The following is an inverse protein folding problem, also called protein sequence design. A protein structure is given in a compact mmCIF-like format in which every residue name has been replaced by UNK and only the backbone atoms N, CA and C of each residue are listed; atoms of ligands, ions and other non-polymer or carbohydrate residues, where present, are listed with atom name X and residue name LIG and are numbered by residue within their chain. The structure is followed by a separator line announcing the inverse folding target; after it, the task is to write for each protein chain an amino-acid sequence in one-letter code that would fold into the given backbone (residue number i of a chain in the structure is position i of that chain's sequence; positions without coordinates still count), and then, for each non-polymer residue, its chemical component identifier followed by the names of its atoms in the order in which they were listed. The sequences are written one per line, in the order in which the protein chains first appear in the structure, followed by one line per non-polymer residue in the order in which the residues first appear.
data_IF_251078952912
#
_entry.id   IF_251078952912
#
_cell.length_a   1.000
_cell.length_b   1.000
_cell.length_c   1.000
_cell.angle_alpha   90.00
_cell.angle_beta   90.00
_cell.angle_gamma   90.00
#
_symmetry.space_group_name_H-M   'P 1'
#
loop_
_entity.id
_entity.type
_entity.pdbx_description
1 polymer ?
#
# COMPACT_ATOMS: atom_id res chain seq x y z
N UNK A 1 -3.69 -10.33 -16.30
CA UNK A 1 -3.14 -10.07 -15.16
C UNK A 1 -2.53 -11.10 -14.33
N UNK A 2 -1.67 -11.62 -14.21
CA UNK A 2 -1.59 -12.87 -13.61
C UNK A 2 -1.31 -12.87 -12.36
N UNK A 3 -1.59 -13.84 -11.66
CA UNK A 3 -0.95 -14.10 -10.09
C UNK A 3 0.19 -14.41 -10.21
N UNK A 4 1.12 -13.68 -8.89
CA UNK A 4 2.31 -13.90 -8.88
C UNK A 4 2.72 -14.43 -7.57
N UNK A 5 3.05 -15.73 -7.62
CA UNK A 5 3.67 -16.70 -6.00
C UNK A 5 4.68 -15.78 -5.41
N UNK A 6 4.07 -15.86 -3.78
CA UNK A 6 5.33 -15.54 -3.18
C UNK A 6 5.19 -14.19 -2.43
N UNK A 7 4.84 -13.92 -1.09
CA UNK A 7 5.34 -12.86 -1.02
C UNK A 7 4.15 -13.11 0.66
N UNK A 8 4.78 -12.98 1.78
CA UNK A 8 3.76 -12.43 3.16
C UNK A 8 3.22 -10.96 2.73
N UNK A 9 2.27 -10.98 2.57
CA UNK A 9 1.29 -9.51 2.60
C UNK A 9 0.65 -9.36 3.46
N UNK A 10 1.42 -8.78 4.57
CA UNK A 10 0.70 -8.00 6.22
C UNK A 10 -0.61 -7.47 5.64
N UNK A 11 -1.97 -7.99 7.15
CA UNK A 11 -2.49 -7.39 7.15
C UNK A 11 -4.18 -7.57 6.87
N UNK A 12 -5.12 -7.51 7.25
CA UNK A 12 -6.17 -8.78 7.82
C UNK A 12 -7.03 -8.64 6.19
N UNK A 13 -7.10 -7.34 5.45
CA UNK A 13 -7.64 -7.56 4.14
C UNK A 13 -7.36 -8.19 3.12
N UNK A 14 -8.10 -9.10 2.18
CA UNK A 14 -7.70 -9.93 1.03
C UNK A 14 -6.68 -9.45 0.27
N UNK A 15 -5.59 -9.61 -0.09
CA UNK A 15 -5.11 -8.81 -0.86
C UNK A 15 -4.13 -10.51 -1.92
N UNK A 16 -3.23 -9.77 -3.56
CA UNK A 16 -2.53 -10.40 -3.87
C UNK A 16 -1.79 -9.52 -4.40
N UNK A 17 0.01 -10.34 -4.62
CA UNK A 17 0.75 -10.33 -5.81
C UNK A 17 0.02 -10.44 -7.45
N UNK A 18 0.38 -9.21 -8.26
CA UNK A 18 -0.31 -9.52 -9.36
C UNK A 18 0.50 -9.02 -10.50
N UNK A 19 0.83 -8.96 -11.59
CA UNK A 19 1.58 -8.97 -12.88
C UNK A 19 1.20 -8.14 -13.78
N UNK A 20 1.22 -6.98 -14.39
CA UNK A 20 0.79 -6.71 -15.56
C UNK A 20 1.33 -7.42 -16.66
N UNK A 21 0.89 -6.93 -17.88
CA UNK A 21 1.19 -7.30 -18.95
C UNK A 21 3.10 -7.04 -19.48
N UNK A 22 2.97 -5.40 -18.78
CA UNK A 22 4.89 -5.25 -19.14
C UNK A 22 5.56 -5.84 -17.69
N UNK A 23 5.08 -6.87 -16.68
CA UNK A 23 5.92 -7.12 -15.63
C UNK A 23 5.87 -6.43 -14.65
N UNK A 24 5.31 -5.34 -14.54
CA UNK A 24 5.39 -4.57 -12.87
C UNK A 24 4.24 -5.49 -12.12
N UNK A 25 5.20 -5.51 -10.77
CA UNK A 25 4.25 -6.17 -9.83
C UNK A 25 3.58 -4.91 -9.43
N UNK A 26 2.12 -5.51 -8.76
CA UNK A 26 1.44 -4.80 -7.99
C UNK A 26 0.95 -5.53 -6.69
N UNK A 27 0.23 -4.75 -5.99
CA UNK A 27 -0.84 -5.25 -4.66
C UNK A 27 -1.89 -4.97 -5.14
N UNK A 28 -2.95 -6.08 -5.69
CA UNK A 28 -4.30 -6.25 -5.12
C UNK A 28 -4.68 -6.43 -4.38
N UNK A 29 -5.57 -5.18 -3.67
CA UNK A 29 -6.53 -5.42 -2.49
C UNK A 29 -7.88 -5.20 -2.81
N UNK A 30 -8.49 -6.68 -2.46
CA UNK A 30 -10.12 -7.46 -2.63
C UNK A 30 -10.88 -6.54 -1.90
N UNK A 31 -12.38 -6.48 -1.94
CA UNK A 31 -13.47 -6.31 -1.24
C UNK A 31 -13.39 -7.33 -0.36
N UNK A 32 -13.62 -7.00 0.70
CA UNK A 32 -13.96 -7.96 1.69
C UNK A 32 -15.81 -8.21 1.85
N UNK A 33 -16.19 -9.59 2.48
CA UNK A 33 -17.19 -9.50 2.44
C UNK A 33 -18.06 -8.44 4.14
N UNK A 34 -17.44 -7.92 4.54
CA UNK A 34 -17.36 -7.59 5.53
C UNK A 34 -17.48 -5.70 5.38
N UNK A 35 -16.94 -5.63 4.12
CA UNK A 35 -17.30 -3.96 3.80
C UNK A 35 -18.18 -3.38 3.50
N UNK A 36 -18.69 -2.49 4.10
CA UNK A 36 -20.17 -1.23 4.25
C UNK A 36 -20.10 -0.58 3.11
N UNK A 37 -18.93 -0.13 2.85
CA UNK A 37 -18.92 0.49 1.36
C UNK A 37 -17.62 0.26 0.35
N UNK A 38 -17.52 1.08 -0.28
CA UNK A 38 -16.45 0.86 -1.50
C UNK A 38 -14.61 1.72 -1.37
N UNK A 39 -14.02 0.48 -0.01
CA UNK A 39 -13.20 0.84 0.18
C UNK A 39 -11.85 0.94 -0.87
N UNK A 40 -12.08 -0.13 -1.76
CA UNK A 40 -10.84 0.26 -2.95
C UNK A 40 -11.42 1.30 -3.86
N UNK A 41 -12.55 1.81 -3.95
CA UNK A 41 -13.13 3.15 -4.36
C UNK A 41 -12.21 4.33 -3.75
N UNK A 42 -12.54 4.41 -2.43
CA UNK A 42 -12.07 5.57 -1.46
C UNK A 42 -10.66 5.24 -1.67
N UNK A 43 -9.80 4.29 -1.83
CA UNK A 43 -8.58 4.61 -1.77
C UNK A 43 -7.91 4.97 -2.80
N UNK A 44 -8.49 4.65 -4.34
CA UNK A 44 -8.19 5.56 -5.48
C UNK A 44 -8.91 6.83 -5.51
N UNK A 45 -9.36 7.33 -5.01
CA UNK A 45 -10.06 8.50 -4.48
C UNK A 45 -9.23 9.32 -3.56
N UNK A 46 -8.45 8.68 -2.44
CA UNK A 46 -7.10 9.06 -1.89
C UNK A 46 -5.65 9.35 -2.85
N UNK A 47 -5.35 8.35 -3.82
CA UNK A 47 -4.26 8.19 -4.22
C UNK A 47 -4.32 9.20 -5.67
N UNK A 48 -5.59 9.51 -5.53
CA UNK A 48 -5.77 10.84 -6.90
C UNK A 48 -5.55 12.07 -6.23
N UNK A 49 -6.22 12.67 -4.90
CA UNK A 49 -5.87 13.63 -4.50
C UNK A 49 -4.83 14.06 -4.17
N UNK A 50 -4.00 13.07 -3.86
CA UNK A 50 -2.43 12.62 -3.28
C UNK A 50 -1.61 13.26 -5.21
N UNK A 51 -2.27 12.66 -5.70
CA UNK A 51 -0.94 12.93 -7.26
C UNK A 51 -1.40 14.37 -7.23
N UNK A 52 -2.69 14.71 -7.24
CA UNK A 52 -3.02 16.05 -7.29
C UNK A 52 -2.24 17.24 -6.45
N UNK A 53 -1.77 17.22 -5.30
CA UNK A 53 -0.89 17.60 -4.69
C UNK A 53 0.00 17.70 -5.20
N UNK A 54 0.37 16.76 -5.85
CA UNK A 54 1.91 16.75 -6.22
C UNK A 54 2.84 15.74 -5.27
N UNK A 55 2.39 15.38 -4.38
CA UNK A 55 3.04 14.35 -3.81
C UNK A 55 3.78 12.48 -4.80
N UNK A 56 4.44 12.59 -4.13
CA UNK A 56 5.30 10.92 -4.95
C UNK A 56 4.86 9.84 -4.40
N UNK A 57 3.63 9.54 -5.10
CA UNK A 57 2.68 8.36 -4.66
C UNK A 57 2.76 7.11 -5.63
N UNK A 58 2.99 5.84 -5.34
CA UNK A 58 2.81 4.64 -6.30
C UNK A 58 1.63 4.88 -7.36
N UNK A 59 1.45 4.44 -8.68
CA UNK A 59 1.02 4.31 -9.24
C UNK A 59 -0.52 3.74 -9.26
N UNK A 60 -1.50 4.02 -9.30
CA UNK A 60 -2.64 2.78 -8.88
C UNK A 60 -3.27 3.08 -9.63
N UNK A 61 -4.42 1.48 -9.67
CA UNK A 61 -5.54 1.62 -10.78
C UNK A 61 -7.10 1.04 -9.62
N UNK A 62 -8.05 1.52 -9.84
CA UNK A 62 -9.02 0.19 -9.39
C UNK A 62 -10.21 0.11 -10.00
N UNK A 63 -10.69 -0.94 -10.43
CA UNK A 63 -11.03 -2.13 -11.13
C UNK A 63 -12.44 -3.03 -10.29
N UNK A 64 -13.34 -3.01 -11.04
CA UNK A 64 -14.47 -3.75 -10.72
C UNK A 64 -14.17 -4.85 -11.42
N UNK A 65 -14.40 -6.51 -10.30
CA UNK A 65 -14.43 -7.57 -11.29
C UNK A 65 -16.03 -8.24 -11.17
N UNK A 66 -15.47 -9.23 -10.19
CA UNK A 66 -17.19 -9.64 -9.85
C UNK A 66 -17.94 -9.32 -8.59
N UNK A 67 -17.70 -8.16 -7.82
CA UNK A 67 -17.64 -7.21 -6.46
C UNK A 67 -18.75 -6.08 -7.60
N UNK A 68 -19.29 -5.68 -6.73
CA UNK A 68 -20.07 -4.16 -6.62
C UNK A 68 -19.48 -2.99 -6.53
N UNK A 69 -17.97 -3.75 -5.32
CA UNK A 69 -16.82 -2.36 -4.90
C UNK A 69 -15.94 -2.68 -5.70
N UNK A 70 -14.56 -1.97 -5.57
CA UNK A 70 -13.78 -1.74 -6.29
C UNK A 70 -12.84 -2.99 -5.64
N UNK A 71 -11.93 -3.28 -6.24
CA UNK A 71 -10.40 -4.05 -6.27
C UNK A 71 -9.54 -2.79 -6.43
N UNK A 72 -8.62 -2.50 -5.36
CA UNK A 72 -7.85 -1.48 -5.46
C UNK A 72 -6.19 -2.07 -5.44
N UNK A 73 -5.85 -1.83 -6.91
CA UNK A 73 -4.04 -2.10 -7.18
C UNK A 73 -3.07 -0.99 -7.24
N UNK A 74 -2.06 -1.43 -6.34
CA UNK A 74 -0.62 -0.52 -6.57
C UNK A 74 0.10 -0.89 -6.51
N UNK A 75 0.88 -0.51 -7.53
CA UNK A 75 2.01 -0.88 -8.15
C UNK A 75 3.29 -0.62 -6.71
N UNK A 76 4.02 -1.87 -6.99
CA UNK A 76 4.89 -2.46 -5.53
C UNK A 76 6.24 -0.93 -5.85
N UNK A 77 6.68 -0.07 -4.71
CA UNK A 77 7.59 0.46 -5.01
C UNK A 77 8.86 0.01 -4.01
N UNK A 78 9.16 -1.29 -3.78
CA UNK A 78 9.71 -1.87 -3.64
C UNK A 78 10.44 -2.81 -4.61
N UNK A 79 9.91 -2.70 -6.06
CA UNK A 79 10.76 -3.49 -7.22
C UNK A 79 11.15 -2.22 -8.45
N UNK A 80 12.27 -2.52 -8.71
CA UNK A 80 12.66 -1.92 -9.80
C UNK A 80 11.89 -2.39 -11.18
N UNK A 81 11.97 -1.55 -12.21
CA UNK A 81 11.34 -1.87 -13.56
C UNK A 81 11.57 -3.39 -13.92
N UNK A 82 12.38 -3.87 -13.97
CA UNK A 82 13.56 -5.09 -14.04
C UNK A 82 13.72 -6.18 -12.96
N UNK A 83 12.38 -6.15 -12.05
CA UNK A 83 11.84 -7.02 -10.71
C UNK A 83 12.62 -7.22 -10.12
N UNK A 84 14.42 -6.21 -9.79
CA UNK A 84 14.95 -6.00 -8.68
C UNK A 84 14.19 -5.51 -7.40
N UNK A 85 14.54 -6.66 -6.18
CA UNK A 85 14.14 -6.20 -5.03
C UNK A 85 14.44 -4.49 -4.66
N UNK A 86 14.16 -3.34 -4.09
CA UNK A 86 14.71 -2.27 -3.50
C UNK A 86 14.42 -2.83 -2.02
N UNK A 87 15.44 -2.31 -1.27
CA UNK A 87 14.98 -3.07 1.06
C UNK A 87 14.42 -1.42 0.88
N UNK A 88 13.40 -1.45 1.45
CA UNK A 88 13.11 -0.32 2.55
C UNK A 88 12.63 -0.44 3.87
N UNK A 89 12.53 0.43 4.80
CA UNK A 89 11.94 -0.02 5.87
C UNK A 89 10.42 0.55 6.38
N UNK A 90 9.72 0.23 7.41
CA UNK A 90 8.51 1.20 7.71
C UNK A 90 8.75 2.38 8.31
N UNK A 91 7.84 2.67 8.75
CA UNK A 91 8.01 4.08 10.17
C UNK A 91 8.12 3.13 11.30
N UNK A 92 6.95 2.35 11.34
CA UNK A 92 7.35 1.39 12.55
C UNK A 92 8.41 0.97 13.38
N UNK A 93 9.51 0.15 11.61
CA UNK A 93 10.33 -0.73 12.05
C UNK A 93 11.44 0.73 12.78
N UNK A 94 11.56 1.89 12.10
CA UNK A 94 12.72 2.69 11.86
C UNK A 94 12.07 3.43 13.48
N UNK A 95 10.98 3.23 14.04
CA UNK A 95 10.76 3.93 15.30
C UNK A 95 10.67 2.96 16.30
N UNK A 96 10.82 1.78 16.36
CA UNK A 96 11.01 0.47 17.07
C UNK A 96 9.55 -0.13 17.72
N UNK A 97 8.49 0.82 17.10
CA UNK A 97 6.71 0.33 17.60
C UNK A 97 6.26 -0.54 17.04
N UNK A 98 5.24 -1.31 17.15
CA UNK A 98 4.47 -2.47 17.08
C UNK A 98 2.93 -2.25 16.76
N UNK A 99 2.42 -2.97 15.95
CA UNK A 99 0.89 -3.09 15.50
C UNK A 99 0.40 -2.56 17.13
N UNK A 100 -0.78 -1.64 16.85
CA UNK A 100 -1.88 -1.42 18.03
C UNK A 100 -0.97 -0.44 18.87
N UNK A 101 0.06 -0.38 18.77
CA UNK A 101 0.71 0.72 19.63
C UNK A 101 0.20 2.64 18.86
N UNK A 102 -0.24 3.53 19.89
CA UNK A 102 -0.64 4.70 19.69
C UNK A 102 -0.55 5.28 20.22
N UNK A 103 -0.99 6.82 20.74
CA UNK A 103 -0.39 8.09 21.05
C UNK A 103 -0.44 8.00 22.67
N UNK A 104 -1.49 6.94 23.40
CA UNK A 104 -1.44 6.31 24.89
C UNK A 104 0.14 5.93 25.32
N UNK A 105 0.91 5.35 23.98
CA UNK A 105 1.95 4.54 24.33
C UNK A 105 3.05 5.58 24.00
N UNK A 106 2.88 6.50 23.90
CA UNK A 106 4.43 7.57 22.93
C UNK A 106 4.33 7.62 21.55
N UNK A 107 3.65 7.31 21.07
CA UNK A 107 3.52 7.27 19.82
C UNK A 107 3.12 8.57 18.95
N UNK A 108 3.95 9.19 18.08
CA UNK A 108 3.52 10.39 17.76
C UNK A 108 4.21 10.69 16.21
N UNK A 109 3.51 11.85 15.81
CA UNK A 109 4.44 11.76 13.93
C UNK A 109 5.63 13.26 14.37
N UNK A 110 6.05 13.43 15.53
CA UNK A 110 6.98 13.99 16.08
C UNK A 110 8.28 12.86 15.57
N UNK A 111 7.99 11.70 16.16
CA UNK A 111 9.15 10.68 15.95
C UNK A 111 9.23 10.25 14.55
N UNK A 112 8.47 10.68 13.82
CA UNK A 112 8.37 10.33 12.32
C UNK A 112 9.05 11.56 11.88
N UNK A 113 8.60 12.54 11.89
CA UNK A 113 9.67 14.03 11.71
C UNK A 113 11.24 13.90 12.42
N UNK A 114 11.77 13.59 12.93
CA UNK A 114 12.71 12.98 13.98
C UNK A 114 13.57 12.23 12.89
N UNK A 115 12.90 11.07 12.32
CA UNK A 115 13.63 9.74 11.83
C UNK A 115 14.18 10.40 10.40
N UNK A 116 12.76 11.39 9.71
CA UNK A 116 13.11 12.09 8.41
C UNK A 116 14.45 12.90 8.61
N UNK A 117 14.09 13.77 9.69
CA UNK A 117 15.64 14.52 9.64
C UNK A 117 17.43 14.02 9.57
N UNK A 118 17.11 13.03 10.37
CA UNK A 118 18.03 11.87 11.07
C UNK A 118 18.79 11.07 9.55
N UNK A 119 17.52 10.41 8.89
CA UNK A 119 17.88 9.54 7.66
C UNK A 119 17.36 9.75 6.05
N UNK A 120 16.68 11.27 6.35
CA UNK A 120 16.03 11.47 5.24
C UNK A 120 16.86 12.58 3.73
#
# INVERSE_FOLDING_TARGET
MLIAPGGSLGGARPKASVVDEAGHLYIAKFPSVKDEYDVGGWEMVVNALAVGCGLNVAPAQAHKFASNYHCFMVRRFDRTNAGRRLHFASAMTLTRHQDGEDASTGVSYLELADVLIRHG
#
